data_IF_148082115207
#
_entry.id   IF_148082115207
#
_cell.length_a   1.000
_cell.length_b   1.000
_cell.length_c   1.000
_cell.angle_alpha   90.00
_cell.angle_beta   90.00
_cell.angle_gamma   90.00
#
_symmetry.space_group_name_H-M   'P 1'
#
loop_
_entity.id
_entity.type
_entity.pdbx_description
1 polymer ?
#
# COMPACT_ATOMS: atom_id res chain seq x y z
N UNK A 1 22.18 32.87 -1.92
CA UNK A 1 21.36 31.34 -2.25
C UNK A 1 20.53 31.89 -2.32
N UNK A 2 20.45 31.48 -4.25
CA UNK A 2 19.38 32.15 -4.40
C UNK A 2 17.84 31.30 -4.01
N UNK A 3 16.59 32.59 -3.94
CA UNK A 3 15.51 31.34 -3.56
C UNK A 3 14.87 30.38 -4.45
N UNK A 4 14.34 29.24 -3.67
CA UNK A 4 13.99 28.58 -4.90
C UNK A 4 12.78 28.36 -5.75
N UNK A 5 13.31 28.48 -6.98
CA UNK A 5 12.02 28.63 -8.43
C UNK A 5 10.99 28.00 -8.10
N UNK A 6 9.82 28.27 -6.97
CA UNK A 6 8.55 28.32 -7.30
C UNK A 6 7.36 28.44 -8.58
N UNK A 7 8.29 28.14 -9.39
CA UNK A 7 7.19 27.84 -10.81
C UNK A 7 6.72 26.94 -11.45
N UNK A 8 7.56 25.55 -10.59
CA UNK A 8 7.16 24.18 -10.85
C UNK A 8 5.86 24.36 -9.93
N UNK A 9 5.81 24.68 -8.90
CA UNK A 9 4.98 24.07 -7.78
C UNK A 9 3.96 25.03 -8.10
N UNK A 10 3.52 26.00 -8.73
CA UNK A 10 2.96 26.98 -9.31
C UNK A 10 2.32 26.12 -10.40
N UNK A 11 3.10 24.94 -11.48
CA UNK A 11 2.43 24.96 -12.86
C UNK A 11 1.79 23.50 -12.15
N UNK A 12 2.58 22.82 -11.14
CA UNK A 12 1.91 21.66 -10.17
C UNK A 12 0.24 22.18 -9.81
N UNK A 13 0.58 23.56 -9.15
CA UNK A 13 -0.54 23.72 -8.27
C UNK A 13 -2.04 23.79 -9.29
N UNK A 14 -2.02 24.47 -10.65
CA UNK A 14 -3.06 24.47 -11.54
C UNK A 14 -3.82 23.01 -12.13
N UNK A 15 -2.21 21.98 -12.08
CA UNK A 15 -3.10 20.66 -11.87
C UNK A 15 -4.33 20.03 -11.07
N UNK A 16 -4.13 20.77 -10.02
CA UNK A 16 -5.11 20.12 -8.54
C UNK A 16 -6.29 21.02 -8.62
N UNK A 17 -6.80 21.86 -9.63
CA UNK A 17 -8.27 22.87 -9.27
C UNK A 17 -8.95 21.71 -9.72
N UNK A 18 -9.94 20.95 -9.09
CA UNK A 18 -11.25 20.48 -8.97
C UNK A 18 -11.81 20.47 -10.30
N UNK A 19 -11.83 20.07 -11.57
CA UNK A 19 -12.67 20.50 -12.74
C UNK A 19 -14.03 19.39 -12.03
N UNK A 20 -15.28 20.01 -11.93
CA UNK A 20 -16.83 19.50 -11.63
C UNK A 20 -16.69 19.18 -13.31
N UNK A 21 -16.49 17.64 -13.05
CA UNK A 21 -17.08 16.90 -14.54
C UNK A 21 -16.23 16.78 -15.45
N UNK A 22 -14.77 16.75 -15.23
CA UNK A 22 -13.78 15.95 -16.27
C UNK A 22 -14.00 14.54 -16.59
N UNK A 23 -13.90 13.58 -17.64
CA UNK A 23 -13.94 12.49 -18.16
C UNK A 23 -12.66 11.61 -17.10
N UNK A 24 -13.13 10.89 -16.04
CA UNK A 24 -11.41 10.27 -15.12
C UNK A 24 -11.24 9.89 -16.20
N UNK A 25 -9.61 10.44 -17.04
CA UNK A 25 -8.56 10.24 -17.80
C UNK A 25 -7.41 9.07 -17.10
N UNK A 26 -7.28 8.25 -17.95
CA UNK A 26 -6.23 6.88 -17.36
C UNK A 26 -5.09 7.23 -17.16
N UNK A 27 -4.23 6.88 -16.74
CA UNK A 27 -2.81 7.06 -16.15
C UNK A 27 -1.85 7.54 -17.55
N UNK A 28 -2.20 6.54 -18.56
CA UNK A 28 -1.34 6.48 -19.82
C UNK A 28 -2.05 8.47 -20.73
N UNK A 29 -3.35 8.71 -20.19
CA UNK A 29 -3.80 9.76 -21.08
C UNK A 29 -3.27 10.72 -20.51
N UNK A 30 -2.88 10.80 -18.85
CA UNK A 30 -1.99 12.13 -18.16
C UNK A 30 -0.91 12.01 -18.70
N UNK A 31 -0.14 10.93 -19.18
CA UNK A 31 1.16 10.90 -19.06
C UNK A 31 1.15 11.64 -20.66
N UNK A 32 0.87 11.21 -21.58
CA UNK A 32 0.13 11.27 -23.15
C UNK A 32 0.19 13.06 -22.74
N UNK A 33 -1.17 13.71 -22.15
CA UNK A 33 -0.92 14.98 -22.03
C UNK A 33 0.41 15.89 -21.48
N UNK A 34 1.32 15.60 -20.87
CA UNK A 34 2.10 15.60 -20.36
C UNK A 34 3.61 15.46 -21.51
N UNK A 35 3.20 14.81 -22.45
CA UNK A 35 4.24 15.15 -23.58
C UNK A 35 3.87 15.88 -24.19
N UNK A 36 2.72 16.30 -24.81
CA UNK A 36 1.81 17.36 -25.31
C UNK A 36 2.31 18.69 -24.78
N UNK A 37 2.30 19.13 -23.78
CA UNK A 37 2.77 19.96 -23.10
C UNK A 37 4.42 20.15 -22.85
N UNK A 38 5.52 19.75 -23.30
CA UNK A 38 6.58 19.73 -23.03
C UNK A 38 7.03 18.98 -21.56
N UNK A 39 6.22 18.48 -20.52
CA UNK A 39 6.58 18.42 -19.58
C UNK A 39 7.73 17.39 -19.07
N UNK A 40 7.00 16.64 -20.22
CA UNK A 40 7.98 15.28 -20.22
C UNK A 40 8.32 14.21 -21.65
N UNK A 41 9.85 14.01 -21.47
CA UNK A 41 9.87 13.26 -23.02
C UNK A 41 9.50 11.61 -23.05
N UNK A 42 9.54 11.08 -24.36
CA UNK A 42 8.51 9.84 -24.54
C UNK A 42 9.62 8.82 -23.62
N UNK A 43 10.79 9.19 -23.28
CA UNK A 43 11.43 8.33 -22.28
C UNK A 43 10.88 7.82 -20.82
N UNK A 44 10.94 9.32 -20.27
CA UNK A 44 10.39 9.81 -19.07
C UNK A 44 9.07 9.02 -18.72
N UNK A 45 8.35 9.51 -19.79
CA UNK A 45 6.70 8.50 -20.05
C UNK A 45 7.01 6.89 -20.09
N UNK A 46 7.52 6.21 -20.51
CA UNK A 46 7.75 5.31 -20.74
C UNK A 46 8.66 4.67 -19.75
N UNK A 47 9.64 5.07 -18.71
CA UNK A 47 10.17 4.89 -17.48
C UNK A 47 8.84 4.82 -16.76
N UNK A 48 8.05 6.05 -16.13
CA UNK A 48 6.91 6.29 -15.49
C UNK A 48 5.96 4.81 -15.57
N UNK A 49 5.42 4.35 -16.76
CA UNK A 49 4.85 3.35 -17.26
C UNK A 49 5.50 1.90 -16.77
N UNK A 50 6.54 1.64 -17.04
CA UNK A 50 7.33 0.57 -16.60
C UNK A 50 7.19 0.66 -14.93
N UNK A 51 7.79 1.45 -14.52
CA UNK A 51 7.74 1.52 -13.05
C UNK A 51 6.42 1.10 -12.20
N UNK A 52 5.07 1.93 -12.71
CA UNK A 52 3.57 1.46 -12.45
C UNK A 52 3.29 -0.15 -12.68
N UNK A 53 3.62 -0.24 -13.82
CA UNK A 53 3.41 -1.76 -14.61
C UNK A 53 3.77 -2.78 -13.35
N UNK A 54 5.26 -2.27 -13.77
CA UNK A 54 6.18 -3.58 -12.44
C UNK A 54 5.29 -3.48 -10.91
N UNK A 55 5.01 -2.27 -10.18
CA UNK A 55 5.05 -2.00 -8.62
C UNK A 55 3.48 -2.84 -8.84
N UNK A 56 2.46 -2.39 -9.64
CA UNK A 56 1.10 -3.10 -9.61
C UNK A 56 1.35 -4.21 -9.71
N UNK A 57 2.14 -4.81 -10.77
CA UNK A 57 1.94 -6.54 -11.04
C UNK A 57 2.11 -7.13 -10.31
N UNK A 58 3.77 -7.22 -10.25
CA UNK A 58 4.42 -8.62 -9.50
C UNK A 58 3.71 -8.48 -7.88
N UNK A 59 3.87 -7.89 -7.27
CA UNK A 59 3.51 -7.49 -6.16
C UNK A 59 2.17 -7.80 -5.45
N UNK A 60 0.66 -7.57 -6.19
CA UNK A 60 -0.43 -8.11 -6.42
C UNK A 60 -0.63 -9.05 -6.59
N UNK A 61 0.07 -9.89 -8.09
CA UNK A 61 -0.26 -11.47 -7.73
C UNK A 61 0.68 -12.27 -6.70
N UNK A 62 1.89 -11.75 -5.97
CA UNK A 62 2.55 -12.33 -4.80
C UNK A 62 1.40 -12.24 -3.74
N UNK A 63 0.82 -11.31 -3.36
CA UNK A 63 0.00 -11.08 -2.42
C UNK A 63 -1.41 -12.17 -2.67
N UNK A 64 -1.60 -11.76 -3.71
CA UNK A 64 -3.02 -12.85 -3.80
C UNK A 64 -2.66 -14.23 -3.98
N UNK A 65 -1.92 -14.56 -4.45
CA UNK A 65 -1.33 -15.67 -4.18
C UNK A 65 -1.42 -16.24 -2.52
N UNK A 66 -0.62 -15.54 -2.21
CA UNK A 66 -0.92 -15.77 -0.44
C UNK A 66 -2.12 -16.08 0.31
N UNK A 67 -2.80 -14.81 -0.46
CA UNK A 67 -4.16 -14.44 0.16
C UNK A 67 -4.36 -15.57 -0.15
N UNK A 68 -4.86 -16.32 -1.30
CA UNK A 68 -5.78 -17.50 -2.01
C UNK A 68 -5.27 -18.73 -0.65
N UNK A 69 -4.07 -18.78 -1.02
CA UNK A 69 -3.17 -20.20 -0.27
C UNK A 69 -3.58 -20.12 1.16
N UNK A 70 -3.85 -18.95 2.02
CA UNK A 70 -4.10 -19.07 3.69
C UNK A 70 -5.66 -19.63 3.74
N UNK A 71 -6.42 -18.80 2.74
CA UNK A 71 -7.94 -18.75 2.88
C UNK A 71 -8.16 -20.67 2.45
N UNK A 72 -7.20 -21.31 1.72
CA UNK A 72 -6.95 -22.22 1.26
C UNK A 72 -6.97 -23.56 2.01
N UNK A 73 -5.63 -23.16 3.43
CA UNK A 73 -5.67 -24.08 4.17
C UNK A 73 -6.27 -23.44 5.90
N UNK A 74 -7.22 -22.41 5.36
CA UNK A 74 -7.46 -22.35 6.68
C UNK A 74 -9.56 -22.40 6.25
N UNK A 75 -10.51 -23.66 6.01
CA UNK A 75 -11.52 -23.87 5.98
C UNK A 75 -13.03 -22.86 6.09
N UNK A 76 -12.61 -22.70 7.82
CA UNK A 76 -13.58 -22.17 8.45
C UNK A 76 -13.08 -20.35 8.16
N UNK A 77 -12.19 -19.87 7.95
CA UNK A 77 -12.11 -18.56 7.65
C UNK A 77 -12.59 -18.39 6.07
N UNK A 78 -12.24 -19.47 5.04
CA UNK A 78 -12.60 -19.54 3.51
C UNK A 78 -14.25 -19.59 3.40
N UNK A 79 -14.58 -20.42 4.25
CA UNK A 79 -16.01 -20.19 4.42
C UNK A 79 -17.23 -18.90 5.02
N UNK A 80 -16.49 -18.32 5.83
CA UNK A 80 -16.91 -17.14 6.66
C UNK A 80 -16.72 -15.84 5.59
N UNK A 81 -15.20 -16.15 5.03
CA UNK A 81 -15.23 -14.96 3.65
C UNK A 81 -16.37 -15.22 2.58
N UNK A 82 -16.60 -16.33 1.87
CA UNK A 82 -17.87 -16.96 1.10
C UNK A 82 -18.73 -16.30 1.43
N UNK A 83 -19.51 -16.78 2.94
CA UNK A 83 -20.60 -16.14 3.58
C UNK A 83 -20.65 -14.62 3.09
N UNK A 84 -20.02 -14.59 3.80
CA UNK A 84 -20.03 -12.25 3.92
C UNK A 84 -20.23 -12.27 2.05
N UNK A 85 -19.60 -12.37 0.99
CA UNK A 85 -19.38 -12.24 -0.07
C UNK A 85 -20.92 -12.62 -0.43
N UNK A 86 -21.38 -13.53 -0.49
CA UNK A 86 -22.51 -14.21 -0.86
C UNK A 86 -23.66 -12.78 -0.25
N UNK A 87 -23.97 -12.93 1.24
CA UNK A 87 -24.99 -11.60 1.72
C UNK A 87 -24.78 -10.33 1.01
N UNK A 88 -23.09 -9.77 0.99
CA UNK A 88 -23.35 -8.46 0.02
C UNK A 88 -23.65 -8.50 -1.28
N UNK A 89 -23.70 -9.72 -2.09
CA UNK A 89 -23.87 -9.56 -3.81
C UNK A 89 -25.19 -10.06 -3.71
N UNK A 90 -26.02 -10.85 -2.57
CA UNK A 90 -27.48 -11.15 -2.41
C UNK A 90 -28.09 -9.42 -2.26
N UNK A 91 -27.79 -8.71 -1.28
CA UNK A 91 -28.28 -7.32 -1.01
C UNK A 91 -28.09 -6.72 -2.26
N UNK A 92 -27.15 -6.74 -3.49
CA UNK A 92 -26.79 -6.23 -4.36
C UNK A 92 -27.47 -6.84 -5.46
N UNK A 93 -28.48 -7.38 -5.84
CA UNK A 93 -28.90 -7.90 -7.32
C UNK A 93 -27.72 -8.33 -7.74
N UNK A 94 -26.55 -9.09 -7.35
CA UNK A 94 -25.50 -10.04 -7.71
C UNK A 94 -24.44 -8.63 -8.59
N UNK A 95 -25.37 -7.56 -8.37
CA UNK A 95 -23.76 -6.31 -9.17
C UNK A 95 -22.41 -6.28 -7.84
N UNK A 96 -21.43 -6.12 -8.75
CA UNK A 96 -20.50 -5.97 -7.20
C UNK A 96 -20.15 -4.11 -8.58
N UNK A 97 -19.87 -3.29 -6.48
CA UNK A 97 -19.88 -2.33 -6.75
C UNK A 97 -18.88 -1.89 -5.97
N UNK A 98 -18.14 -0.25 -6.03
CA UNK A 98 -17.23 0.01 -4.86
C UNK A 98 -17.91 0.70 -3.85
N UNK A 99 -18.98 0.60 -3.83
CA UNK A 99 -20.08 0.98 -2.27
C UNK A 99 -19.98 -0.58 -1.88
N UNK A 100 -20.28 -1.72 -2.17
CA UNK A 100 -20.33 -2.62 -1.80
C UNK A 100 -18.76 -3.68 -1.58
N UNK A 101 -18.00 -2.70 -1.83
CA UNK A 101 -16.41 -3.67 -1.63
C UNK A 101 -15.96 -3.17 -0.39
N UNK A 102 -16.64 -1.87 0.47
CA UNK A 102 -16.28 -1.35 1.91
C UNK A 102 -17.21 -2.14 2.95
N UNK A 103 -17.94 -2.96 2.25
CA UNK A 103 -19.02 -3.85 3.32
C UNK A 103 -18.59 -5.40 3.39
N UNK A 104 -17.20 -5.32 2.69
CA UNK A 104 -16.57 -7.10 2.67
C UNK A 104 -15.45 -6.69 3.75
N UNK A 105 -16.01 -6.73 5.41
CA UNK A 105 -15.21 -6.09 6.06
C UNK A 105 -13.97 -7.13 6.70
N UNK A 106 -14.76 -8.45 6.63
CA UNK A 106 -14.08 -9.48 7.33
C UNK A 106 -13.40 -10.53 6.37
N UNK A 107 -13.14 -9.90 4.59
CA UNK A 107 -12.47 -10.47 3.56
C UNK A 107 -11.25 -9.27 3.86
N UNK A 108 -11.44 -8.20 3.90
CA UNK A 108 -10.10 -6.89 4.35
C UNK A 108 -9.37 -7.39 5.53
N UNK A 109 -10.18 -7.83 6.34
CA UNK A 109 -9.26 -7.84 7.61
C UNK A 109 -8.30 -9.56 7.56
N UNK A 110 -8.77 -10.46 6.55
CA UNK A 110 -7.60 -11.48 5.99
C UNK A 110 -7.10 -11.24 5.18
N UNK A 111 -7.04 -9.85 4.06
CA UNK A 111 -5.98 -9.40 2.82
C UNK A 111 -4.86 -8.57 4.32
N UNK A 112 -5.51 -8.13 5.38
CA UNK A 112 -4.20 -7.27 6.10
C UNK A 112 -3.34 -8.31 6.68
N UNK A 113 -4.23 -9.43 6.56
CA UNK A 113 -3.45 -10.42 8.18
C UNK A 113 -2.49 -11.24 7.47
N UNK A 114 -3.11 -11.61 5.71
CA UNK A 114 -2.12 -12.37 4.78
C UNK A 114 -1.23 -11.33 4.58
N UNK A 115 -1.19 -10.07 4.57
CA UNK A 115 -0.46 -9.03 4.36
C UNK A 115 0.59 -8.93 5.10
N UNK A 116 0.34 -9.02 6.55
CA UNK A 116 1.10 -9.48 7.67
C UNK A 116 2.06 -10.48 8.00
N UNK A 117 1.76 -11.54 7.37
CA UNK A 117 2.30 -13.35 7.27
C UNK A 117 3.34 -12.96 6.19
N UNK A 118 2.72 -12.73 5.20
CA UNK A 118 3.56 -12.69 3.86
C UNK A 118 3.48 -11.34 2.64
N UNK A 119 4.27 -10.35 3.54
CA UNK A 119 4.29 -9.11 2.48
C UNK A 119 5.22 -9.34 1.33
N UNK A 120 4.81 -8.88 0.65
CA UNK A 120 5.79 -9.13 -1.07
C UNK A 120 7.11 -8.50 -0.73
N UNK A 121 7.15 -7.36 -0.06
CA UNK A 121 8.26 -6.29 -0.06
C UNK A 121 9.04 -6.88 1.63
N UNK A 122 9.59 -8.00 1.65
CA UNK A 122 9.57 -8.19 3.08
C UNK A 122 10.89 -6.99 4.22
N UNK A 123 11.06 -6.06 3.05
CA UNK A 123 12.59 -5.04 4.16
C UNK A 123 12.43 -4.27 2.60
N UNK A 124 12.43 -2.66 3.66
CA UNK A 124 13.08 -1.90 2.37
C UNK A 124 14.26 -1.00 3.36
N UNK A 125 15.33 -0.48 2.49
CA UNK A 125 16.69 -0.13 2.96
C UNK A 125 16.63 1.72 2.44
N UNK A 126 17.09 2.41 3.53
CA UNK A 126 17.99 3.45 2.77
C UNK A 126 19.12 4.01 2.94
N UNK A 127 20.06 4.98 2.56
CA UNK A 127 21.38 5.06 3.06
C UNK A 127 21.09 6.57 3.71
N UNK A 128 21.66 6.81 4.54
CA UNK A 128 22.04 7.90 5.35
C UNK A 128 22.53 9.11 4.53
N UNK A 129 21.49 10.08 4.19
CA UNK A 129 22.68 11.04 3.83
C UNK A 129 23.59 11.92 4.76
N UNK A 130 23.31 11.82 5.75
CA UNK A 130 24.36 12.71 6.95
C UNK A 130 24.07 12.06 8.57
N UNK A 131 24.44 12.21 9.60
CA UNK A 131 24.29 11.63 11.17
C UNK A 131 22.83 11.21 11.40
N UNK A 132 22.61 10.20 11.55
CA UNK A 132 21.04 10.63 12.29
C UNK A 132 21.02 10.02 13.62
N UNK A 133 20.92 11.27 14.69
CA UNK A 133 20.60 10.25 16.07
C UNK A 133 19.24 9.80 16.26
N UNK A 134 19.39 8.60 16.65
CA UNK A 134 18.27 7.75 17.38
C UNK A 134 18.65 8.50 18.68
N UNK A 135 17.27 7.85 19.60
CA UNK A 135 17.23 8.06 20.92
C UNK A 135 18.78 7.82 21.44
N UNK A 136 19.70 6.34 21.78
CA UNK A 136 20.35 6.06 22.05
C UNK A 136 21.07 5.42 21.15
N UNK A 137 21.25 6.00 20.08
CA UNK A 137 22.57 5.58 18.40
C UNK A 137 22.52 7.10 18.22
N UNK A 138 24.15 7.04 17.53
CA UNK A 138 24.41 8.06 16.43
C UNK A 138 24.64 6.39 15.13
N UNK A 139 23.97 7.19 14.15
CA UNK A 139 24.08 5.97 12.86
C UNK A 139 24.86 7.38 12.08
N UNK A 140 26.18 6.97 11.86
CA UNK A 140 26.92 7.58 10.64
C UNK A 140 26.37 8.04 9.39
N UNK A 141 26.43 9.32 8.63
CA UNK A 141 26.14 9.16 7.22
C UNK A 141 27.15 7.95 5.92
N UNK A 142 26.35 7.37 5.06
CA UNK A 142 26.68 6.71 4.37
C UNK A 142 26.39 5.29 5.10
N UNK A 143 25.76 5.19 5.68
CA UNK A 143 24.90 3.79 6.69
C UNK A 143 23.95 3.30 5.79
N UNK A 144 23.99 1.88 5.32
CA UNK A 144 22.38 1.61 4.79
C UNK A 144 21.90 1.06 6.35
N UNK A 145 20.57 1.52 6.06
CA UNK A 145 19.88 1.09 6.93
C UNK A 145 18.68 0.16 6.51
N UNK A 146 18.38 -0.90 7.30
CA UNK A 146 17.18 -1.27 6.91
C UNK A 146 16.19 -1.81 7.68
N UNK A 147 14.88 -1.73 7.26
CA UNK A 147 13.78 -1.66 8.24
C UNK A 147 13.01 -3.62 7.76
N UNK A 148 13.00 -3.97 8.36
CA UNK A 148 12.85 -5.69 8.17
C UNK A 148 11.02 -5.62 8.46
N UNK A 149 10.14 -5.56 7.64
CA UNK A 149 8.94 -5.30 7.47
C UNK A 149 8.61 -6.62 8.05
N UNK A 150 8.85 -7.79 7.74
CA UNK A 150 8.25 -9.23 8.22
C UNK A 150 8.97 -9.26 9.49
N UNK A 151 9.72 -9.40 10.27
CA UNK A 151 10.23 -8.78 11.61
C UNK A 151 9.37 -7.94 12.42
N UNK A 152 8.67 -6.94 11.90
CA UNK A 152 8.13 -6.28 12.38
C UNK A 152 6.89 -6.49 12.69
N UNK A 153 6.24 -7.26 11.55
CA UNK A 153 4.94 -7.62 11.41
C UNK A 153 4.66 -9.38 12.51
N UNK A 154 5.79 -9.50 12.60
CA UNK A 154 6.39 -11.18 13.24
C UNK A 154 6.39 -10.85 14.72
N UNK A 155 6.50 -9.66 15.60
CA UNK A 155 7.12 -8.97 16.77
C UNK A 155 6.14 -9.32 17.77
N UNK A 156 6.79 -10.50 18.73
CA UNK A 156 5.95 -10.69 19.59
C UNK A 156 5.44 -9.86 20.51
N UNK A 157 6.05 -8.75 20.98
CA UNK A 157 5.75 -7.77 21.65
C UNK A 157 4.66 -6.86 21.21
N UNK A 158 4.28 -7.19 19.70
CA UNK A 158 2.91 -6.37 19.47
C UNK A 158 2.38 -7.38 18.68
N UNK A 159 2.57 -8.53 18.48
CA UNK A 159 1.36 -9.69 17.83
C UNK A 159 1.41 -11.26 18.77
N UNK A 160 0.51 -11.00 19.50
CA UNK A 160 0.80 -12.19 20.28
C UNK A 160 0.82 -13.85 19.01
N UNK A 161 0.78 -14.70 20.08
CA UNK A 161 1.16 -15.91 18.56
C UNK A 161 1.36 -15.40 17.07
N UNK A 162 2.48 -14.69 16.57
CA UNK A 162 2.38 -14.01 15.71
C UNK A 162 2.71 -15.12 14.28
N UNK A 163 2.84 -16.29 14.26
CA UNK A 163 2.82 -17.22 13.35
C UNK A 163 1.51 -17.56 12.86
N UNK A 164 0.60 -17.20 13.78
CA UNK A 164 -0.57 -18.00 13.19
C UNK A 164 -2.23 -16.76 12.70
N UNK A 165 -2.21 -17.03 11.62
CA UNK A 165 -3.39 -16.44 10.77
C UNK A 165 -4.17 -16.05 11.12
N UNK A 166 -4.46 -15.07 12.05
CA UNK A 166 -5.98 -14.88 12.80
C UNK A 166 -6.43 -13.25 11.94
N UNK A 167 -7.51 -13.58 11.45
CA UNK A 167 -7.86 -11.93 10.91
C UNK A 167 -8.46 -11.32 11.69
N UNK A 168 -9.04 -11.67 12.79
CA UNK A 168 -9.93 -10.85 14.28
C UNK A 168 -8.75 -10.45 14.98
N UNK A 169 -7.75 -9.92 15.02
CA UNK A 169 -6.35 -9.16 15.40
C UNK A 169 -6.42 -7.87 14.66
N UNK A 170 -7.11 -8.02 13.70
CA UNK A 170 -7.76 -6.49 12.65
C UNK A 170 -8.82 -5.74 13.03
N UNK A 171 -9.76 -6.66 14.18
CA UNK A 171 -11.11 -5.91 14.66
C UNK A 171 -10.37 -4.30 15.28
N UNK A 172 -11.18 -3.70 15.15
CA UNK A 172 -10.98 -2.14 15.65
C UNK A 172 -10.32 -2.01 17.37
N UNK A 173 -10.71 -3.00 18.05
CA UNK A 173 -10.89 -3.01 19.38
C UNK A 173 -9.52 -3.34 20.00
N UNK A 174 -8.66 -4.32 18.98
CA UNK A 174 -7.88 -5.37 18.91
C UNK A 174 -6.56 -4.32 18.50
N UNK A 175 -7.47 -3.01 17.78
CA UNK A 175 -6.09 -2.09 16.67
C UNK A 175 -5.65 -0.73 17.00
N UNK A 176 -6.64 -0.58 18.05
CA UNK A 176 -6.38 1.20 18.38
C UNK A 176 -5.11 1.38 19.63
N UNK A 177 -4.82 0.53 20.08
CA UNK A 177 -4.14 0.36 20.62
C UNK A 177 -2.03 -0.02 20.23
N UNK A 178 -2.02 -0.69 19.35
CA UNK A 178 -1.13 -1.08 18.26
C UNK A 178 -0.43 -0.12 18.31
N UNK A 179 1.15 -0.14 18.28
CA UNK A 179 2.02 0.79 17.60
C UNK A 179 1.59 1.41 16.23
N UNK A 180 1.29 2.72 15.59
CA UNK A 180 0.90 2.63 14.48
C UNK A 180 2.30 2.29 13.23
N UNK A 181 3.20 1.92 13.41
CA UNK A 181 4.69 1.37 12.60
C UNK A 181 4.97 0.04 12.83
N UNK A 182 4.26 -0.71 14.01
CA UNK A 182 4.00 -2.13 13.85
C UNK A 182 3.50 -2.83 12.56
N UNK A 183 2.48 -2.08 11.92
CA UNK A 183 2.04 -2.93 10.48
C UNK A 183 2.08 -1.42 9.48
N UNK A 184 3.27 -1.83 8.83
CA UNK A 184 3.58 -1.15 7.72
C UNK A 184 3.18 -2.19 6.30
N UNK A 185 2.65 -2.66 5.71
CA UNK A 185 2.90 -3.94 4.52
C UNK A 185 3.33 -3.14 3.48
N UNK A 186 2.97 -1.84 3.41
CA UNK A 186 3.43 -0.63 2.04
C UNK A 186 3.93 0.02 2.70
N UNK A 187 4.81 -0.14 3.65
CA UNK A 187 5.61 1.20 4.32
C UNK A 187 5.12 2.28 5.04
N UNK A 188 5.34 3.61 5.42
CA UNK A 188 5.47 4.58 6.07
C UNK A 188 6.05 6.10 5.65
N UNK A 189 5.56 7.25 6.06
CA UNK A 189 6.05 8.24 5.71
C UNK A 189 5.94 8.86 4.24
N UNK A 190 6.79 9.96 3.81
CA UNK A 190 6.88 10.43 2.46
C UNK A 190 6.81 9.72 1.57
N UNK A 191 7.87 8.12 1.63
CA UNK A 191 7.64 6.93 0.85
C UNK A 191 6.93 5.83 1.10
N UNK A 192 5.61 6.06 1.42
CA UNK A 192 5.16 4.81 1.59
C UNK A 192 4.31 4.75 0.36
N UNK A 193 3.63 3.79 -0.04
CA UNK A 193 3.85 2.87 -1.37
C UNK A 193 2.23 4.05 -1.98
N UNK A 194 2.30 4.28 -3.39
CA UNK A 194 1.35 5.05 -3.48
C UNK A 194 0.00 4.38 -4.27
N UNK A 195 0.11 3.34 -4.35
CA UNK A 195 -0.47 1.85 -4.82
C UNK A 195 -1.55 1.33 -3.79
N UNK A 196 -1.23 1.45 -2.59
CA UNK A 196 -1.87 1.53 -1.00
C UNK A 196 -3.52 2.40 -1.63
N UNK A 197 -4.50 1.02 -2.07
CA UNK A 197 -6.08 1.30 -1.85
C UNK A 197 -6.79 1.61 -0.07
#
# INVERSE_FOLDING_TARGET
MAPPDLSLLKKLGKFWEAPSQRKQLAMLDLLIATYREGVMTDLEIKQEVDAIMFGGHDTTASSLSFILALLAEHKDIQDRVRNEVDIVMQENENKLTMKFLHQLSYLERCIKEALRLHNAAFFISRVCGEDVKLQSYLIPAGTILHIDIHGTHTDPNFWPNPEVFDPDRFLPEKSQNRHPYSYIPFSAGPRNCIGKL
#
